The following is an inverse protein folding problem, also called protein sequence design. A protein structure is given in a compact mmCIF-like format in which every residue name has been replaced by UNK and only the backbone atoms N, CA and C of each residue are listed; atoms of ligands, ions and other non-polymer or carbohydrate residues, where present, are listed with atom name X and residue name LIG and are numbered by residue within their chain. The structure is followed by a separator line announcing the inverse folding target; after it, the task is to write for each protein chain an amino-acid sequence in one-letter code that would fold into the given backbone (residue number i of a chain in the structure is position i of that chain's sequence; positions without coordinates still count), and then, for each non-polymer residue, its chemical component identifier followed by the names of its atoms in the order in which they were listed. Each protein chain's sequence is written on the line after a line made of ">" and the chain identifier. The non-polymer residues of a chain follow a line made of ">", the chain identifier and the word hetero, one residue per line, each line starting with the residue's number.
data_IF_972125786207
#
_entry.id   IF_972125786207
#
_cell.length_a   1.000
_cell.length_b   1.000
_cell.length_c   1.000
_cell.angle_alpha   90.00
_cell.angle_beta   90.00
_cell.angle_gamma   90.00
#
_symmetry.space_group_name_H-M   'P 1'
#
loop_
_entity.id
_entity.type
_entity.pdbx_description
1 polymer ?
#
# COMPACT_ATOMS: atom_id res chain seq x y z
N UNK A 1 -17.86 0.83 -15.19
CA UNK A 1 -16.74 1.15 -14.34
C UNK A 1 -16.83 0.80 -12.81
N UNK A 2 -15.87 0.45 -12.49
CA UNK A 2 -15.05 -0.01 -11.17
C UNK A 2 -14.22 0.65 -10.61
N UNK A 3 -14.29 1.16 -9.51
CA UNK A 3 -12.88 1.38 -8.17
C UNK A 3 -12.45 0.42 -7.21
N UNK A 4 -11.30 0.55 -7.59
CA UNK A 4 -10.39 -0.53 -6.43
C UNK A 4 -9.46 -0.04 -6.28
N UNK A 5 -8.64 -0.20 -5.41
CA UNK A 5 -7.74 0.62 -4.31
C UNK A 5 -6.59 -0.32 -4.15
N UNK A 6 -5.75 -0.21 -4.17
CA UNK A 6 -4.66 -1.06 -4.82
C UNK A 6 -3.35 -0.52 -3.74
N UNK A 7 -2.62 -1.36 -2.88
CA UNK A 7 -1.50 -1.23 -1.92
C UNK A 7 -0.52 -2.16 -1.90
N UNK A 8 0.66 -1.40 -2.04
CA UNK A 8 1.99 -2.86 -1.75
C UNK A 8 2.55 -2.29 -0.64
N UNK A 9 3.47 -3.33 0.07
CA UNK A 9 4.46 -2.99 1.18
C UNK A 9 5.59 -3.85 0.57
N UNK A 10 6.49 -3.05 1.03
CA UNK A 10 8.35 -4.04 0.41
C UNK A 10 8.77 -4.31 1.32
N UNK A 11 9.81 -4.92 1.40
CA UNK A 11 10.90 -5.54 2.06
C UNK A 11 12.24 -4.89 1.74
N UNK A 12 12.90 -4.52 2.25
CA UNK A 12 14.35 -4.41 1.63
C UNK A 12 14.80 -6.15 1.68
N UNK A 13 15.68 -5.86 0.41
CA UNK A 13 16.45 -6.77 -0.14
C UNK A 13 17.62 -6.43 -0.14
N UNK A 14 18.35 -5.22 0.19
CA UNK A 14 19.82 -4.78 0.31
C UNK A 14 20.07 -3.30 1.00
N UNK A 15 20.89 -2.43 0.55
CA UNK A 15 21.04 -1.56 1.45
C UNK A 15 20.97 0.01 0.72
N UNK A 16 20.53 -0.27 -0.64
CA UNK A 16 20.15 1.05 -1.81
C UNK A 16 19.06 1.33 -1.82
N UNK A 17 18.21 2.44 -1.74
CA UNK A 17 16.98 3.05 -1.60
C UNK A 17 15.91 2.15 -2.51
N UNK A 18 16.62 1.44 -4.10
CA UNK A 18 15.62 0.41 -4.75
C UNK A 18 15.70 -1.05 -4.30
N UNK A 19 16.27 -1.02 -3.43
CA UNK A 19 16.85 -2.17 -2.97
C UNK A 19 15.55 -3.23 -2.35
N UNK A 20 14.31 -3.05 -3.03
CA UNK A 20 13.32 -3.61 -2.44
C UNK A 20 12.50 -4.85 -2.83
N UNK A 21 11.54 -5.42 -2.77
CA UNK A 21 10.44 -6.24 -3.24
C UNK A 21 9.34 -6.41 -2.20
N UNK A 22 8.10 -6.77 -3.26
CA UNK A 22 6.69 -6.75 -2.95
C UNK A 22 6.82 -7.25 -1.20
N UNK A 23 6.45 -7.58 -0.18
CA UNK A 23 5.97 -8.41 0.57
C UNK A 23 4.93 -8.68 1.40
N UNK A 24 3.79 -7.66 0.61
CA UNK A 24 2.41 -7.92 0.78
C UNK A 24 1.55 -7.03 -0.13
N UNK A 25 0.50 -7.56 -0.50
CA UNK A 25 -0.47 -6.83 -1.97
C UNK A 25 -1.99 -6.81 -1.25
N UNK A 26 -2.88 -5.80 -1.31
CA UNK A 26 -3.59 -5.68 -0.66
C UNK A 26 -4.60 -4.92 -1.95
N UNK A 27 -5.93 -5.32 -2.15
CA UNK A 27 -6.79 -4.81 -2.99
C UNK A 27 -8.11 -4.71 -2.10
N UNK A 28 -8.70 -3.39 -2.33
CA UNK A 28 -10.05 -2.76 -1.23
C UNK A 28 -11.45 -2.96 -2.69
N UNK A 29 -12.43 -3.16 -2.39
CA UNK A 29 -13.57 -2.42 -3.22
C UNK A 29 -13.77 -1.06 -3.02
N UNK A 30 -14.41 -0.19 -3.82
CA UNK A 30 -15.10 1.19 -3.00
C UNK A 30 -15.50 1.15 -2.17
N UNK A 31 -16.57 -0.07 -1.58
CA UNK A 31 -17.35 -0.09 -0.48
C UNK A 31 -16.19 -0.38 0.84
N UNK A 32 -15.14 -0.29 0.44
CA UNK A 32 -13.49 -0.56 1.51
C UNK A 32 -13.56 -2.33 1.99
N UNK A 33 -14.66 -2.93 1.58
CA UNK A 33 -14.52 -4.51 1.48
C UNK A 33 -13.15 -4.68 0.77
N UNK A 34 -12.36 -6.27 1.72
CA UNK A 34 -11.28 -6.33 1.24
C UNK A 34 -11.59 -7.48 0.20
N UNK A 35 -10.80 -7.66 -1.13
CA UNK A 35 -10.94 -8.04 -2.11
C UNK A 35 -9.39 -9.43 -2.25
N UNK A 36 -8.20 -8.78 -1.67
CA UNK A 36 -7.51 -9.04 -1.90
C UNK A 36 -6.40 -8.91 -0.94
N UNK A 37 -5.73 -9.47 0.50
CA UNK A 37 -4.95 -8.87 1.37
C UNK A 37 -4.15 -10.26 1.80
N UNK A 38 -2.83 -10.56 0.92
CA UNK A 38 -1.81 -11.57 0.64
C UNK A 38 -0.38 -11.10 0.70
N UNK A 39 0.20 -11.97 1.77
CA UNK A 39 1.45 -11.59 1.81
C UNK A 39 2.36 -12.58 0.55
N UNK A 40 3.28 -12.03 0.38
CA UNK A 40 4.73 -12.38 -0.60
C UNK A 40 5.81 -12.72 0.24
N UNK A 41 6.68 -13.89 -0.34
CA UNK A 41 7.80 -14.43 -0.10
C UNK A 41 8.41 -13.51 -0.78
N UNK A 42 9.38 -12.74 0.35
CA UNK A 42 10.73 -12.37 -0.30
C UNK A 42 11.90 -12.95 0.20
N UNK A 43 12.40 -13.95 -0.63
CA UNK A 43 14.32 -14.86 -0.36
C UNK A 43 15.30 -13.74 -0.65
N UNK A 44 16.27 -14.04 0.23
CA UNK A 44 17.64 -12.93 0.67
C UNK A 44 16.86 -11.82 1.41
N UNK A 45 15.86 -11.60 2.05
CA UNK A 45 15.11 -10.58 2.14
C UNK A 45 16.45 -9.97 3.56
N UNK A 46 16.93 -8.91 3.58
CA UNK A 46 17.89 -8.26 4.87
C UNK A 46 16.82 -7.43 5.97
N UNK A 47 15.85 -6.65 5.17
CA UNK A 47 14.90 -6.25 6.83
C UNK A 47 13.33 -6.22 5.99
N UNK A 48 12.39 -6.19 7.51
CA UNK A 48 11.14 -6.84 6.77
C UNK A 48 10.45 -5.33 6.80
N UNK A 49 11.23 -3.94 7.24
CA UNK A 49 10.47 -3.04 7.39
C UNK A 49 9.72 -3.06 8.57
N UNK A 50 9.57 -3.52 9.11
CA UNK A 50 8.46 -3.75 10.29
C UNK A 50 7.39 -2.44 11.04
N UNK A 51 8.19 -1.27 10.56
CA UNK A 51 7.80 0.08 11.80
C UNK A 51 7.09 0.34 10.21
N UNK A 52 7.12 -0.02 9.41
CA UNK A 52 6.25 0.88 7.97
C UNK A 52 5.42 -0.30 7.61
N UNK A 53 5.96 -1.36 7.13
CA UNK A 53 5.16 -2.55 7.02
C UNK A 53 3.79 -3.40 7.40
N UNK A 54 4.27 -3.07 8.97
CA UNK A 54 3.62 -4.29 10.05
C UNK A 54 3.90 -5.35 10.04
N UNK A 55 4.55 -6.05 9.56
CA UNK A 55 5.34 -7.43 9.38
C UNK A 55 6.21 -8.02 9.97
N UNK A 56 6.16 -8.60 10.45
CA UNK A 56 7.62 -9.52 10.52
C UNK A 56 8.48 -10.30 9.39
N UNK A 57 9.77 -10.47 9.90
CA UNK A 57 9.85 -11.53 9.03
C UNK A 57 9.92 -12.88 8.83
N UNK A 58 9.00 -13.28 9.91
CA UNK A 58 8.41 -14.54 10.13
C UNK A 58 7.03 -14.73 8.62
N UNK A 59 6.38 -13.73 9.00
CA UNK A 59 5.62 -13.31 7.99
C UNK A 59 5.68 -13.36 6.68
N UNK A 60 6.36 -12.80 6.45
CA UNK A 60 7.11 -12.52 4.99
C UNK A 60 7.44 -13.88 4.54
N UNK A 61 8.25 -14.33 5.39
CA UNK A 61 9.05 -15.53 5.06
C UNK A 61 7.81 -16.75 4.57
N UNK A 62 6.97 -16.77 5.28
CA UNK A 62 5.90 -17.71 5.21
C UNK A 62 4.83 -17.30 3.80
N UNK A 63 5.17 -16.27 3.24
CA UNK A 63 4.01 -15.73 2.18
C UNK A 63 4.18 -16.62 1.05
N UNK A 64 2.92 -16.25 -0.28
CA UNK A 64 3.22 -16.80 -1.45
C UNK A 64 4.33 -16.50 -1.98
N UNK A 65 4.11 -17.06 -3.38
CA UNK A 65 4.97 -16.83 -4.41
C UNK A 65 4.78 -15.75 -5.17
N UNK A 66 5.51 -14.43 -5.10
CA UNK A 66 5.19 -13.20 -6.03
C UNK A 66 4.26 -13.31 -7.17
N UNK A 67 4.61 -14.27 -8.30
CA UNK A 67 3.74 -14.51 -9.41
C UNK A 67 2.10 -14.80 -8.81
N UNK A 68 2.28 -15.89 -7.98
CA UNK A 68 0.82 -16.57 -7.77
C UNK A 68 -0.02 -15.61 -6.89
N UNK A 69 0.26 -14.31 -6.62
CA UNK A 69 -0.47 -13.07 -5.67
C UNK A 69 -0.53 -12.30 -6.99
N UNK A 70 0.58 -11.63 -8.06
CA UNK A 70 -0.10 -11.31 -9.03
C UNK A 70 -0.84 -11.80 -9.98
N UNK A 71 -0.88 -13.04 -10.29
CA UNK A 71 -2.28 -13.66 -11.26
C UNK A 71 -2.90 -13.54 -10.51
N UNK A 72 -3.46 -13.29 -9.34
CA UNK A 72 -4.77 -13.46 -8.22
C UNK A 72 -5.14 -11.48 -8.58
N UNK A 73 -3.83 -10.95 -8.20
CA UNK A 73 -4.40 -9.56 -8.45
C UNK A 73 -5.01 -9.26 -9.89
N UNK A 74 -4.30 -9.52 -11.25
CA UNK A 74 -4.94 -9.56 -12.40
C UNK A 74 -6.30 -10.29 -12.50
N UNK A 75 -6.88 -11.18 -12.01
CA UNK A 75 -7.75 -11.67 -11.86
C UNK A 75 -8.89 -11.15 -11.46
N UNK A 76 -8.90 -9.57 -10.55
CA UNK A 76 -9.61 -8.67 -9.75
C UNK A 76 -9.73 -7.89 -10.79
N UNK A 77 -8.78 -7.44 -11.88
CA UNK A 77 -8.27 -6.01 -12.65
C UNK A 77 -9.29 -6.58 -14.12
N UNK A 78 -9.07 -5.65 -15.32
CA UNK A 78 -9.42 -5.13 -16.28
C UNK A 78 -9.60 -3.68 -16.61
N UNK A 79 -9.67 -3.65 -17.99
CA UNK A 79 -9.59 -2.17 -18.86
C UNK A 79 -10.76 -1.71 -18.22
N UNK A 80 -11.80 -1.61 -17.52
CA UNK A 80 -13.15 -1.35 -16.90
C UNK A 80 -12.78 -0.73 -15.54
N UNK A 81 -11.76 -0.89 -14.72
CA UNK A 81 -11.51 -0.36 -13.62
C UNK A 81 -10.48 0.46 -13.49
N UNK A 82 -10.41 1.47 -12.53
CA UNK A 82 -9.48 2.77 -11.88
C UNK A 82 -9.22 2.31 -10.62
N UNK A 83 -8.00 2.53 -10.48
CA UNK A 83 -7.43 1.98 -9.76
C UNK A 83 -7.19 3.35 -8.86
N UNK A 84 -7.19 3.37 -7.54
CA UNK A 84 -7.10 4.17 -6.39
C UNK A 84 -6.10 4.53 -5.33
N UNK A 85 -4.84 5.15 -5.24
CA UNK A 85 -4.14 5.02 -4.26
C UNK A 85 -3.13 6.42 -4.18
N UNK A 86 -3.08 6.37 -2.92
CA UNK A 86 -1.27 7.32 -2.82
C UNK A 86 -0.52 6.91 -3.54
N UNK A 87 -0.06 7.64 -4.36
CA UNK A 87 0.87 7.46 -5.19
C UNK A 87 1.13 6.29 -5.93
N UNK A 88 -0.04 5.77 -6.75
CA UNK A 88 -0.04 3.94 -6.37
C UNK A 88 0.96 4.05 -7.81
N UNK A 89 1.56 4.43 -8.59
CA UNK A 89 2.59 4.25 -9.58
C UNK A 89 3.47 3.69 -9.31
N UNK A 90 3.92 3.57 -8.57
CA UNK A 90 4.65 2.51 -7.65
C UNK A 90 4.58 0.91 -7.55
N UNK A 91 3.37 0.88 -6.70
CA UNK A 91 2.60 -0.44 -7.25
C UNK A 91 2.36 -1.10 -8.23
N UNK A 92 1.68 -0.11 -8.92
CA UNK A 92 1.55 -0.67 -10.25
C UNK A 92 2.85 -1.26 -10.88
N UNK A 93 3.98 -0.47 -10.94
CA UNK A 93 5.11 -0.81 -11.55
C UNK A 93 5.46 -2.09 -10.42
N UNK A 94 5.40 -2.43 -9.51
CA UNK A 94 6.02 -3.35 -8.72
C UNK A 94 5.06 -4.47 -9.04
N UNK A 95 4.12 -4.69 -9.37
CA UNK A 95 3.10 -5.79 -9.71
C UNK A 95 3.34 -5.76 -11.54
N UNK A 96 3.83 -4.91 -12.22
CA UNK A 96 4.32 -5.22 -13.67
C UNK A 96 2.64 -5.00 -14.59
N UNK A 97 1.46 -4.18 -13.87
CA UNK A 97 0.44 -4.07 -14.69
C UNK A 97 0.34 -3.22 -15.91
N UNK A 98 -0.50 -3.27 -16.59
CA UNK A 98 -0.99 -2.10 -17.83
C UNK A 98 -2.18 -1.88 -18.18
N UNK A 99 -1.61 -0.27 -18.39
CA UNK A 99 -3.12 0.10 -18.82
C UNK A 99 -3.18 -0.28 -19.82
N UNK A 100 -4.68 -0.11 -20.34
CA UNK A 100 -5.48 -0.75 -21.26
C UNK A 100 -5.76 -2.10 -20.99
N UNK A 101 -5.07 -2.66 -20.51
CA UNK A 101 -5.05 -4.48 -20.19
C UNK A 101 -5.42 -4.73 -18.93
N UNK A 102 -4.70 -4.71 -17.46
CA UNK A 102 -4.94 -4.66 -16.24
C UNK A 102 -5.71 -3.75 -15.48
N UNK A 103 -5.52 -2.32 -16.20
CA UNK A 103 -6.72 -1.43 -15.70
C UNK A 103 -6.82 -0.21 -16.58
N UNK A 104 -7.99 0.56 -16.40
CA UNK A 104 -7.94 1.37 -17.67
C UNK A 104 -7.56 3.07 -17.36
N UNK A 105 -7.29 3.23 -16.12
CA UNK A 105 -6.38 4.17 -15.85
C UNK A 105 -6.17 4.28 -13.60
N UNK A 106 -5.30 5.29 -13.33
CA UNK A 106 -4.85 5.26 -12.07
C UNK A 106 -5.44 6.91 -11.58
N UNK A 107 -5.98 6.60 -9.96
CA UNK A 107 -6.27 8.26 -9.45
C UNK A 107 -5.27 8.21 -8.49
N UNK A 108 -4.19 9.44 -8.47
CA UNK A 108 -3.80 8.99 -7.72
C UNK A 108 -3.88 10.11 -6.84
N UNK A 109 -4.38 10.11 -5.21
CA UNK A 109 -4.85 10.77 -4.07
C UNK A 109 -3.55 12.13 -3.82
N UNK A 110 -2.69 11.89 -4.01
CA UNK A 110 -1.28 12.40 -3.59
C UNK A 110 -1.13 13.73 -4.34
N UNK A 111 -1.59 13.28 -5.39
CA UNK A 111 -1.93 14.88 -6.79
C UNK A 111 -2.83 15.65 -6.60
N UNK A 112 -3.87 15.05 -6.03
CA UNK A 112 -5.16 15.54 -5.67
C UNK A 112 -4.91 16.67 -4.34
N UNK A 113 -4.39 16.23 -3.41
CA UNK A 113 -4.32 17.06 -1.72
C UNK A 113 -3.01 17.60 -1.70
N UNK A 114 -2.09 17.83 -3.14
CA UNK A 114 -1.00 18.59 -2.74
C UNK A 114 -1.52 19.79 -2.96
N UNK A 115 -0.40 21.08 -2.24
CA UNK A 115 -0.73 21.86 -2.24
C UNK A 115 0.85 23.14 -2.57
N UNK A 116 0.04 24.36 -3.86
CA UNK A 116 1.50 24.74 -4.37
C UNK A 116 1.90 25.45 -3.14
N UNK A 117 3.73 25.18 -2.98
CA UNK A 117 4.50 25.99 -2.30
C UNK A 117 5.07 27.22 -2.93
N UNK A 118 5.05 28.27 -3.05
CA UNK A 118 5.21 29.53 -3.82
C UNK A 118 6.54 29.70 -2.88
N UNK A 119 7.08 29.46 -1.96
CA UNK A 119 8.51 29.23 -1.73
C UNK A 119 9.17 28.66 -2.17
N UNK A 120 8.73 27.44 -2.77
CA UNK A 120 10.04 26.50 -3.18
C UNK A 120 9.82 26.74 -5.20
N UNK A 121 8.42 27.45 -5.66
CA UNK A 121 8.20 27.20 -6.59
C UNK A 121 7.35 25.70 -6.88
N UNK A 122 7.29 24.70 -6.26
CA UNK A 122 6.75 23.45 -6.43
C UNK A 122 5.84 23.19 -5.79
N UNK A 123 4.97 22.25 -5.56
CA UNK A 123 4.21 21.50 -5.00
C UNK A 123 4.36 20.42 -3.57
N UNK A 124 3.95 20.79 -2.48
CA UNK A 124 4.31 20.10 -1.18
C UNK A 124 3.04 18.91 -1.48
N UNK A 125 4.00 17.73 -1.02
CA UNK A 125 3.06 16.40 -0.73
C UNK A 125 2.65 16.27 0.58
N UNK A 126 2.08 15.79 0.99
CA UNK A 126 1.55 15.04 2.29
C UNK A 126 1.55 13.82 2.16
N UNK A 127 2.02 13.21 3.35
CA UNK A 127 1.54 11.74 3.93
C UNK A 127 0.27 11.57 4.00
N UNK A 128 -0.23 9.98 3.05
CA UNK A 128 -1.65 9.24 3.43
C UNK A 128 -1.78 9.59 5.06
N UNK A 129 -1.10 9.65 6.08
CA UNK A 129 -1.39 9.82 7.56
C UNK A 129 -1.91 11.06 7.80
N UNK A 130 -1.15 12.34 7.18
CA UNK A 130 -1.42 13.67 7.09
C UNK A 130 -3.30 13.71 6.74
N UNK A 131 -3.43 13.38 5.55
CA UNK A 131 -4.30 13.44 5.01
C UNK A 131 -5.78 12.66 5.19
N UNK A 132 -5.42 11.45 6.05
CA UNK A 132 -6.47 10.95 6.53
C UNK A 132 -6.98 11.77 8.35
N UNK A 133 -5.85 12.43 8.48
CA UNK A 133 -6.26 12.79 10.11
C UNK A 133 -6.83 14.60 9.68
N UNK A 134 -6.37 15.28 8.72
CA UNK A 134 -6.92 16.75 8.29
C UNK A 134 -8.17 16.49 7.89
N UNK A 135 -8.54 15.55 6.67
CA UNK A 135 -10.09 14.99 6.62
C UNK A 135 -11.08 14.27 7.21
N UNK A 136 -10.76 13.37 8.00
CA UNK A 136 -11.39 12.51 8.57
C UNK A 136 -11.33 12.65 10.04
N UNK A 137 -10.19 13.01 10.73
CA UNK A 137 -10.03 13.44 12.14
C UNK A 137 -9.86 12.47 12.41
N UNK A 138 -8.97 11.30 11.82
CA UNK A 138 -8.68 10.07 12.37
C UNK A 138 -7.12 9.93 12.49
N UNK A 139 -6.62 9.24 13.23
CA UNK A 139 -4.99 9.29 13.45
C UNK A 139 -4.66 7.46 12.87
N UNK A 140 -3.86 7.37 12.36
CA UNK A 140 -3.47 6.14 11.18
C UNK A 140 -2.30 5.86 12.31
N UNK A 141 -2.34 4.94 13.20
CA UNK A 141 -1.50 4.03 13.89
C UNK A 141 -0.78 3.17 12.83
N UNK A 142 0.33 3.22 12.97
CA UNK A 142 1.37 1.86 12.22
C UNK A 142 0.75 0.50 13.09
N UNK A 143 0.01 -0.04 14.09
CA UNK A 143 -0.19 -0.27 15.01
C UNK A 143 -1.87 -1.23 14.85
N UNK A 144 -2.36 -0.74 14.08
CA UNK A 144 -3.91 -1.06 13.52
C UNK A 144 -4.11 -2.45 13.32
N UNK A 145 -2.82 -3.10 12.91
CA UNK A 145 -3.34 -4.49 12.68
C UNK A 145 -2.51 -5.51 13.98
N UNK A 146 -2.34 -5.10 14.76
CA UNK A 146 -2.26 -5.74 16.06
C UNK A 146 -3.28 -5.79 17.19
N UNK A 147 -4.08 -4.96 17.18
CA UNK A 147 -5.19 -4.90 18.38
C UNK A 147 -6.67 -5.39 17.98
N UNK A 148 -6.44 -6.94 17.71
CA UNK A 148 -7.42 -7.92 18.49
C UNK A 148 -7.22 -8.08 20.01
N UNK A 149 -6.51 -7.26 20.73
CA UNK A 149 -6.79 -7.28 22.15
C UNK A 149 -6.60 -5.72 22.45
N UNK A 150 -8.33 -4.89 22.71
CA UNK A 150 -8.13 -3.49 23.34
C UNK A 150 -8.47 -3.82 24.55
N UNK A 151 -7.11 -3.16 25.38
CA UNK A 151 -7.79 -3.15 26.69
C UNK A 151 -7.28 -1.82 27.58
N UNK A 152 -8.27 -1.14 27.86
CA UNK A 152 -8.15 0.26 28.37
C UNK A 152 -7.41 0.70 29.36
N UNK A 153 -6.53 -0.11 30.01
CA UNK A 153 -6.08 0.11 31.12
C UNK A 153 -4.43 0.84 31.19
N UNK A 154 -3.80 0.51 29.28
CA UNK A 154 -2.51 0.73 29.92
C UNK A 154 -2.34 2.12 29.56
N UNK A 155 -3.01 3.23 29.68
CA UNK A 155 -2.46 4.99 28.88
C UNK A 155 -2.48 5.73 29.95
N UNK A 156 -1.89 5.14 31.37
CA UNK A 156 -1.68 5.61 32.38
C UNK A 156 -0.06 5.47 33.13
N UNK A 157 0.62 5.75 32.40
CA UNK A 157 2.36 6.47 32.77
C UNK A 157 3.15 7.22 31.17
#
# INVERSE_FOLDING_TARGET
>A
MSFLALDVECAATGRGHNDRAPCRVAVVDFDGGTLLDEMVAVPGMVSPLTPITGLTRDQIQRGRPYHDVVADVRALLGPHVTLVGQAPFVDIEWLGLQAGVDYRQAVDIAEHFRTWNVKYGNYDYYSLAMEVYALLGLRMTTLTKMLQSWDPVLCRL
#
